data_IF_882461455230
#
_entry.id   IF_882461455230
#
_cell.length_a   1.000
_cell.length_b   1.000
_cell.length_c   1.000
_cell.angle_alpha   90.00
_cell.angle_beta   90.00
_cell.angle_gamma   90.00
#
_symmetry.space_group_name_H-M   'P 1'
#
loop_
_entity.id
_entity.type
_entity.pdbx_description
1 polymer ?
#
# COMPACT_ATOMS: atom_id res chain seq x y z
N UNK A 1 30.29 -32.90 -42.87
CA UNK A 1 29.84 -31.98 -42.18
C UNK A 1 28.47 -30.79 -41.76
N UNK A 2 27.42 -31.64 -42.67
CA UNK A 2 25.87 -31.40 -42.63
C UNK A 2 25.36 -32.07 -41.64
N UNK A 3 25.13 -32.95 -40.96
CA UNK A 3 25.06 -33.46 -39.71
C UNK A 3 25.71 -33.00 -38.60
N UNK A 4 26.49 -32.27 -38.54
CA UNK A 4 26.75 -31.79 -37.07
C UNK A 4 26.24 -30.08 -36.90
N UNK A 5 25.63 -29.41 -37.95
CA UNK A 5 24.99 -28.47 -38.46
C UNK A 5 23.90 -28.61 -38.14
N UNK A 6 23.31 -29.96 -38.51
CA UNK A 6 21.79 -29.99 -38.11
C UNK A 6 21.79 -30.37 -36.09
N UNK A 7 22.76 -31.19 -36.26
CA UNK A 7 22.89 -31.22 -34.52
C UNK A 7 22.98 -29.73 -33.54
N UNK A 8 24.11 -29.29 -34.12
CA UNK A 8 24.02 -27.95 -32.97
C UNK A 8 22.96 -27.02 -33.60
N UNK A 9 22.30 -26.79 -34.71
CA UNK A 9 20.50 -26.48 -34.82
C UNK A 9 20.16 -27.13 -33.85
N UNK A 10 19.73 -28.02 -34.06
CA UNK A 10 18.39 -28.61 -33.07
C UNK A 10 18.92 -28.43 -31.48
N UNK A 11 20.02 -28.52 -31.36
CA UNK A 11 20.20 -28.10 -29.61
C UNK A 11 19.65 -26.68 -29.17
N UNK A 12 20.12 -25.81 -30.76
CA UNK A 12 19.82 -24.01 -30.32
C UNK A 12 18.35 -24.00 -30.13
N UNK A 13 17.37 -24.38 -30.79
CA UNK A 13 15.80 -24.91 -30.64
C UNK A 13 15.92 -25.57 -29.66
N UNK A 14 16.36 -26.41 -29.04
CA UNK A 14 15.98 -27.28 -27.62
C UNK A 14 16.44 -25.91 -26.30
N UNK A 15 16.91 -25.42 -26.63
CA UNK A 15 17.67 -24.57 -25.60
C UNK A 15 16.86 -23.52 -25.92
N UNK A 16 15.87 -23.06 -26.60
CA UNK A 16 15.33 -21.52 -26.69
C UNK A 16 14.03 -22.12 -26.24
N UNK A 17 13.56 -23.26 -26.63
CA UNK A 17 12.17 -24.03 -26.08
C UNK A 17 11.90 -24.00 -24.35
N UNK A 18 13.27 -24.32 -24.35
CA UNK A 18 13.79 -24.50 -22.68
C UNK A 18 13.71 -22.99 -22.15
N UNK A 19 13.73 -21.90 -22.80
CA UNK A 19 13.84 -20.83 -22.34
C UNK A 19 12.56 -19.93 -22.38
N UNK A 20 11.37 -20.64 -23.33
CA UNK A 20 10.07 -19.83 -23.11
C UNK A 20 9.43 -20.53 -22.26
N UNK A 21 9.46 -21.95 -22.21
CA UNK A 21 9.12 -22.93 -20.98
C UNK A 21 9.60 -22.06 -19.47
N UNK A 22 10.57 -21.88 -19.32
CA UNK A 22 11.08 -21.36 -17.90
C UNK A 22 10.31 -19.66 -17.97
N UNK A 23 10.30 -19.37 -18.65
CA UNK A 23 9.74 -17.99 -18.99
C UNK A 23 8.12 -18.25 -18.49
N UNK A 24 7.28 -18.16 -19.43
CA UNK A 24 6.31 -19.47 -18.81
C UNK A 24 5.73 -19.85 -17.40
N UNK A 25 6.87 -20.35 -16.91
CA UNK A 25 6.63 -20.51 -15.72
C UNK A 25 7.08 -20.05 -14.34
N UNK A 26 7.90 -19.04 -14.91
CA UNK A 26 7.39 -17.43 -13.63
C UNK A 26 6.23 -16.61 -14.03
N UNK A 27 6.12 -16.44 -15.07
CA UNK A 27 4.60 -15.95 -15.58
C UNK A 27 3.30 -16.01 -14.46
N UNK A 28 2.98 -18.01 -14.99
CA UNK A 28 2.13 -18.66 -13.88
C UNK A 28 2.47 -18.22 -12.33
N UNK A 29 3.82 -18.97 -11.97
CA UNK A 29 4.28 -18.76 -10.29
C UNK A 29 4.09 -16.41 -9.82
N UNK A 30 4.21 -15.75 -10.93
CA UNK A 30 4.17 -14.22 -10.52
C UNK A 30 2.79 -14.40 -10.72
N UNK A 31 1.87 -15.08 -11.02
CA UNK A 31 0.11 -14.53 -11.24
C UNK A 31 -0.45 -15.39 -9.98
N UNK A 32 -0.01 -15.75 -9.42
CA UNK A 32 -0.33 -16.46 -7.83
C UNK A 32 -1.07 -15.10 -6.88
N UNK A 33 0.32 -13.92 -6.82
CA UNK A 33 0.55 -13.35 -5.95
C UNK A 33 -1.19 -12.66 -5.67
N UNK A 34 -1.73 -12.73 -4.69
CA UNK A 34 -2.97 -11.96 -4.13
C UNK A 34 -2.95 -10.80 -4.56
N UNK A 35 -3.73 -10.48 -5.51
CA UNK A 35 -3.84 -8.51 -5.58
C UNK A 35 -4.20 -8.05 -4.59
N UNK A 36 -3.76 -6.64 -4.18
CA UNK A 36 -4.11 -6.14 -3.28
C UNK A 36 -5.66 -5.63 -3.24
N UNK A 37 -6.47 -6.28 -2.15
CA UNK A 37 -7.87 -6.05 -2.39
C UNK A 37 -8.32 -4.54 -3.32
N UNK A 38 -9.06 -4.04 -3.78
CA UNK A 38 -9.55 -3.06 -4.48
C UNK A 38 -10.08 -1.98 -3.60
N UNK A 39 -10.25 -2.37 -2.71
CA UNK A 39 -10.68 -1.26 -1.62
C UNK A 39 -9.68 -0.45 -0.78
N UNK A 40 -8.12 -1.29 -1.04
CA UNK A 40 -7.00 -0.51 -0.40
C UNK A 40 -6.63 0.32 -1.07
N UNK A 41 -7.05 0.18 -2.44
CA UNK A 41 -6.29 0.68 -4.07
C UNK A 41 -7.34 2.14 -3.45
N UNK A 42 -8.65 2.13 -3.83
CA UNK A 42 -9.62 3.21 -3.66
C UNK A 42 -9.72 4.10 -2.55
N UNK A 43 -8.94 3.61 -1.62
CA UNK A 43 -9.04 4.27 -0.11
C UNK A 43 -8.72 5.67 -0.10
N UNK A 44 -7.44 5.89 -1.18
CA UNK A 44 -6.85 6.75 -1.22
C UNK A 44 -7.53 8.30 -2.18
N UNK A 45 -8.85 7.61 -2.39
CA UNK A 45 -9.59 8.53 -3.23
C UNK A 45 -10.92 9.00 -2.78
N UNK A 46 -11.60 7.49 -2.13
CA UNK A 46 -12.73 7.50 -1.38
C UNK A 46 -12.46 7.58 0.45
N UNK A 47 -11.72 7.07 0.55
CA UNK A 47 -11.01 7.50 2.17
C UNK A 47 -11.47 8.74 2.81
N UNK A 48 -12.51 8.26 4.26
CA UNK A 48 -12.70 9.54 5.12
C UNK A 48 -11.73 10.33 5.89
N UNK A 49 -9.99 9.94 5.43
CA UNK A 49 -8.88 10.77 5.52
C UNK A 49 -8.55 11.84 4.86
N UNK A 50 -8.66 11.23 3.53
CA UNK A 50 -8.64 12.12 2.44
C UNK A 50 -9.89 13.05 2.38
N UNK A 51 -10.64 12.58 1.99
CA UNK A 51 -12.18 13.38 2.14
C UNK A 51 -12.28 14.81 2.92
N UNK A 52 -12.45 14.19 4.36
CA UNK A 52 -12.75 14.68 5.40
C UNK A 52 -11.99 15.73 6.17
N UNK A 53 -11.16 14.60 6.22
CA UNK A 53 -9.51 15.10 7.38
C UNK A 53 -8.66 16.02 6.33
N UNK A 54 -8.18 15.57 5.23
CA UNK A 54 -7.42 16.53 4.27
C UNK A 54 -7.61 17.71 3.72
N UNK A 55 -8.99 17.69 3.41
CA UNK A 55 -9.89 18.99 2.72
C UNK A 55 -11.01 19.48 3.17
N UNK A 56 -11.23 19.12 4.30
CA UNK A 56 -11.95 19.83 5.03
C UNK A 56 -11.54 20.38 6.61
N UNK A 57 -10.99 19.45 7.45
CA UNK A 57 -10.76 19.59 8.58
C UNK A 57 -8.96 20.34 9.12
N UNK A 58 -8.57 20.11 7.80
CA UNK A 58 -7.25 20.92 7.99
C UNK A 58 -7.45 22.24 8.10
N UNK A 59 -8.54 22.89 7.39
CA UNK A 59 -8.62 24.36 6.67
C UNK A 59 -9.15 25.15 8.23
N UNK A 60 -9.57 24.29 8.69
CA UNK A 60 -10.67 24.88 9.81
C UNK A 60 -10.68 24.46 11.38
N UNK A 61 -9.87 25.08 12.00
CA UNK A 61 -8.52 25.42 13.45
C UNK A 61 -10.21 24.39 13.92
N UNK A 62 -11.36 25.46 14.42
CA UNK A 62 -12.58 24.33 15.14
C UNK A 62 -13.18 23.55 15.03
N UNK A 63 -13.30 23.38 13.72
CA UNK A 63 -13.91 21.90 13.67
C UNK A 63 -13.04 20.45 13.80
N UNK A 64 -11.59 21.00 13.61
CA UNK A 64 -10.69 20.38 13.46
C UNK A 64 -10.71 19.85 14.91
N UNK A 65 -10.53 21.16 15.96
CA UNK A 65 -10.74 20.74 17.42
C UNK A 65 -12.40 20.25 18.06
N UNK A 66 -13.08 20.36 17.33
CA UNK A 66 -14.31 19.55 17.87
C UNK A 66 -14.31 18.28 17.67
N UNK A 67 -13.73 17.82 16.05
CA UNK A 67 -13.39 16.35 15.76
C UNK A 67 -12.92 15.61 16.44
N UNK A 68 -11.26 15.79 16.41
CA UNK A 68 -10.33 14.64 17.57
C UNK A 68 -10.20 15.07 18.86
N UNK A 69 -10.79 16.58 19.17
CA UNK A 69 -10.89 17.13 20.93
C UNK A 69 -9.02 17.58 21.01
N UNK A 70 -8.30 18.19 19.88
CA UNK A 70 -7.30 18.43 20.00
C UNK A 70 -6.92 19.14 18.55
N UNK A 71 -6.01 20.14 19.30
CA UNK A 71 -5.96 21.27 18.16
C UNK A 71 -4.74 20.83 17.25
N UNK A 72 -4.63 21.41 15.99
CA UNK A 72 -3.57 20.77 15.02
C UNK A 72 -2.34 20.51 15.08
N UNK A 73 -1.68 21.58 16.26
CA UNK A 73 -0.62 21.53 17.12
C UNK A 73 -0.34 20.07 17.76
N UNK A 74 -1.72 19.71 19.07
CA UNK A 74 -1.45 18.89 19.44
C UNK A 74 -1.43 17.03 19.06
N UNK A 75 -1.99 17.53 18.09
CA UNK A 75 -2.45 16.10 16.89
C UNK A 75 -1.24 16.04 16.27
N UNK A 76 -0.64 17.22 15.83
CA UNK A 76 1.25 16.71 15.58
C UNK A 76 2.32 16.55 16.41
N UNK A 77 2.38 16.98 17.58
CA UNK A 77 2.79 16.73 18.33
C UNK A 77 2.74 14.92 18.87
N UNK A 78 1.45 14.95 18.98
CA UNK A 78 1.06 13.43 19.40
C UNK A 78 2.01 12.35 18.17
N UNK A 79 1.63 12.98 16.84
CA UNK A 79 1.81 11.96 15.96
C UNK A 79 3.29 11.94 15.67
N UNK A 80 4.44 13.30 15.94
CA UNK A 80 5.67 13.24 16.12
C UNK A 80 6.08 12.23 16.67
N UNK A 81 5.78 11.76 17.99
CA UNK A 81 5.83 10.85 19.20
C UNK A 81 5.84 9.56 18.98
N UNK A 82 5.00 9.16 18.06
CA UNK A 82 4.73 7.97 17.69
C UNK A 82 5.01 7.41 16.24
N UNK A 83 5.27 8.28 15.34
CA UNK A 83 5.16 8.36 13.58
C UNK A 83 5.87 7.00 13.61
N UNK A 84 7.41 6.97 14.20
CA UNK A 84 8.19 6.38 14.18
C UNK A 84 7.75 4.72 14.30
N UNK A 85 6.86 4.38 15.53
CA UNK A 85 6.66 3.30 16.22
C UNK A 85 5.50 2.53 15.07
N UNK A 86 4.34 3.30 14.93
CA UNK A 86 3.43 2.71 13.90
C UNK A 86 3.57 3.14 12.71
N UNK A 87 4.89 3.96 11.56
CA UNK A 87 5.30 3.74 10.07
C UNK A 87 5.13 2.11 10.02
N UNK A 88 4.78 1.89 8.66
CA UNK A 88 5.39 0.64 7.75
C UNK A 88 5.62 1.45 6.41
N UNK A 89 6.95 0.66 6.34
CA UNK A 89 7.48 0.72 5.01
C UNK A 89 6.42 0.37 3.96
N UNK A 90 6.15 1.02 2.74
CA UNK A 90 5.94 -0.06 1.40
C UNK A 90 6.69 -1.22 0.72
N UNK A 91 6.05 -2.43 0.79
CA UNK A 91 6.30 -3.52 0.50
C UNK A 91 5.60 -3.77 -1.34
N UNK A 92 6.28 -4.74 -2.11
CA UNK A 92 6.04 -5.46 -3.30
C UNK A 92 4.43 -5.50 -3.38
N UNK A 93 3.68 -6.41 -2.23
CA UNK A 93 2.20 -6.54 -1.89
C UNK A 93 1.84 -5.17 -1.06
N UNK A 94 2.01 -4.18 -0.57
CA UNK A 94 1.14 -3.29 0.31
C UNK A 94 2.13 -2.11 -0.60
N UNK A 95 1.77 -1.73 -1.89
CA UNK A 95 2.43 -0.49 -2.22
C UNK A 95 2.13 0.93 -1.73
N UNK A 96 0.96 0.93 -0.93
CA UNK A 96 0.85 2.49 0.16
C UNK A 96 0.23 1.89 1.27
N UNK A 97 1.18 1.80 2.15
CA UNK A 97 0.84 1.38 3.58
C UNK A 97 -0.03 2.50 4.27
N UNK A 98 -1.05 2.47 5.35
CA UNK A 98 -1.95 3.58 5.58
C UNK A 98 -0.84 4.19 6.64
N UNK A 99 -0.76 5.48 6.12
CA UNK A 99 0.07 6.35 7.15
C UNK A 99 -0.17 6.40 8.85
N UNK A 100 1.01 6.84 9.21
CA UNK A 100 0.82 7.07 10.40
C UNK A 100 -0.02 8.44 11.44
N UNK A 101 -0.48 9.24 10.33
CA UNK A 101 -1.14 10.05 10.69
C UNK A 101 -2.70 9.46 10.22
N UNK A 102 -3.00 9.16 9.07
CA UNK A 102 -3.89 8.14 9.39
C UNK A 102 -4.74 7.28 10.11
N UNK A 103 -3.50 6.42 10.53
CA UNK A 103 -3.55 5.71 11.77
C UNK A 103 -4.16 6.26 12.99
N UNK A 104 -3.26 7.28 13.31
CA UNK A 104 -3.89 8.56 14.19
C UNK A 104 -5.48 9.13 14.72
N UNK A 105 -5.75 9.43 13.11
CA UNK A 105 -6.88 10.05 13.20
C UNK A 105 -8.26 8.46 13.52
N UNK A 106 -7.74 7.63 12.65
CA UNK A 106 -9.06 6.94 13.49
C UNK A 106 -8.82 5.90 14.36
N UNK A 107 -7.79 6.06 15.05
CA UNK A 107 -7.52 6.03 16.79
C UNK A 107 -8.26 6.90 17.35
N UNK A 108 -7.90 8.23 17.32
CA UNK A 108 -8.66 9.17 17.99
C UNK A 108 -9.60 9.14 18.16
N UNK A 109 -10.47 8.97 16.57
CA UNK A 109 -12.21 9.20 16.68
C UNK A 109 -12.53 8.23 17.45
N UNK A 110 -12.00 6.72 17.48
CA UNK A 110 -12.40 5.81 18.12
C UNK A 110 -12.34 6.08 19.46
N UNK A 111 -11.31 6.51 20.46
CA UNK A 111 -11.22 6.63 21.19
C UNK A 111 -12.13 7.77 21.86
N UNK A 112 -12.48 8.85 21.18
CA UNK A 112 -13.93 9.82 21.57
C UNK A 112 -15.20 9.24 21.41
N UNK A 113 -15.13 8.77 20.72
CA UNK A 113 -16.65 7.76 20.63
C UNK A 113 -16.77 6.76 22.10
N UNK A 114 -15.92 5.87 22.54
CA UNK A 114 -15.83 5.30 23.67
C UNK A 114 -15.87 6.30 24.84
N UNK A 115 -15.66 7.46 24.97
CA UNK A 115 -15.37 7.87 26.20
C UNK A 115 -17.01 9.21 25.87
N UNK A 116 -17.97 9.37 24.75
CA UNK A 116 -19.20 9.35 25.05
C UNK A 116 -20.58 8.25 25.75
N UNK A 117 -19.96 7.05 25.58
CA UNK A 117 -20.92 6.12 26.08
C UNK A 117 -20.46 5.58 27.47
#
# INVERSE_FOLDING_TARGET
MEDVISLVVQHLIEEEERDEQIISLLFLKNSKRQKVHDMFISRREEGAFQNLISKHLIDDETKFHNYFRLTKYQFDFVLSAIAKDVFKAPTTTVKCPITPKEKLAVTLRLVIINKIY
#
